data_IF_859572067266
#
_entry.id   IF_859572067266
#
_cell.length_a   1.000
_cell.length_b   1.000
_cell.length_c   1.000
_cell.angle_alpha   90.00
_cell.angle_beta   90.00
_cell.angle_gamma   90.00
#
_symmetry.space_group_name_H-M   'P 1'
#
loop_
_entity.id
_entity.type
_entity.pdbx_description
1 polymer ?
#
# COMPACT_ATOMS: atom_id res chain seq x y z
N UNK A 1 -3.97 6.55 -3.37
CA UNK A 1 -4.88 7.48 -4.82
C UNK A 1 -6.23 7.80 -4.43
N UNK A 2 -7.25 7.36 -3.71
CA UNK A 2 -8.36 7.76 -3.28
C UNK A 2 -9.24 7.66 -4.23
N UNK A 3 -9.70 6.10 -4.73
CA UNK A 3 -10.60 5.61 -5.75
C UNK A 3 -10.25 6.42 -7.70
N UNK A 4 -9.32 5.85 -7.98
CA UNK A 4 -8.82 6.52 -8.63
C UNK A 4 -8.98 6.32 -10.03
N UNK A 5 -10.32 6.46 -10.45
CA UNK A 5 -11.10 6.36 -11.76
C UNK A 5 -11.61 6.89 -13.02
N UNK A 6 -11.77 6.14 -13.69
CA UNK A 6 -12.38 7.37 -14.98
C UNK A 6 -13.99 6.89 -15.37
N UNK A 7 -14.57 5.87 -14.05
CA UNK A 7 -15.84 5.66 -14.05
C UNK A 7 -16.53 7.02 -13.58
N UNK A 8 -17.97 7.38 -14.24
CA UNK A 8 -18.36 8.52 -13.48
C UNK A 8 -19.37 8.25 -12.20
N UNK A 9 -19.48 6.73 -12.32
CA UNK A 9 -20.11 6.09 -10.91
C UNK A 9 -18.73 6.19 -9.75
N UNK A 10 -17.80 6.59 -9.70
CA UNK A 10 -16.56 6.76 -8.70
C UNK A 10 -16.97 7.19 -7.88
N UNK A 11 -16.79 7.04 -6.60
CA UNK A 11 -17.09 8.17 -5.59
C UNK A 11 -15.97 9.14 -5.47
N UNK A 12 -15.53 9.36 -6.20
CA UNK A 12 -14.66 10.08 -6.13
C UNK A 12 -14.16 11.10 -8.05
N UNK A 13 -15.17 11.73 -8.13
CA UNK A 13 -15.09 12.19 -9.41
C UNK A 13 -13.72 13.71 -9.58
N UNK A 14 -13.02 13.64 -10.35
CA UNK A 14 -11.97 14.12 -10.75
C UNK A 14 -11.87 14.75 -12.29
N UNK A 15 -11.92 16.49 -12.11
CA UNK A 15 -11.84 16.94 -13.53
C UNK A 15 -10.49 17.00 -14.36
N UNK A 16 -10.18 17.73 -15.22
CA UNK A 16 -9.19 17.44 -15.98
C UNK A 16 -8.26 18.10 -14.89
N UNK A 17 -8.29 19.24 -14.28
CA UNK A 17 -7.53 20.20 -13.65
C UNK A 17 -6.86 19.22 -12.09
N UNK A 18 -7.66 18.75 -11.65
CA UNK A 18 -7.56 17.60 -10.92
C UNK A 18 -6.06 16.49 -10.65
N UNK A 19 -6.45 15.91 -12.42
CA UNK A 19 -5.30 15.11 -13.06
C UNK A 19 -3.92 15.80 -13.35
N UNK A 20 -4.03 16.62 -13.50
CA UNK A 20 -2.97 17.62 -14.14
C UNK A 20 -2.13 17.84 -12.43
N UNK A 21 -2.68 18.15 -11.32
CA UNK A 21 -2.24 18.73 -10.08
C UNK A 21 -1.94 17.36 -9.66
N UNK A 22 -2.33 16.12 -9.53
CA UNK A 22 -1.67 15.30 -9.41
C UNK A 22 -0.52 14.23 -10.31
N UNK A 23 -0.67 14.73 -11.61
CA UNK A 23 0.88 14.06 -12.46
C UNK A 23 1.69 15.24 -12.09
N UNK A 24 1.57 16.08 -12.13
CA UNK A 24 2.06 17.52 -11.54
C UNK A 24 3.00 17.14 -10.38
N UNK A 25 2.49 16.35 -9.35
CA UNK A 25 3.16 16.09 -7.81
C UNK A 25 4.05 14.77 -8.21
N UNK A 26 3.60 13.56 -9.32
CA UNK A 26 4.06 12.66 -9.82
C UNK A 26 5.46 13.21 -10.61
N UNK A 27 5.29 13.83 -11.28
CA UNK A 27 6.37 14.60 -12.25
C UNK A 27 7.47 14.99 -11.25
N UNK A 28 7.34 15.69 -9.88
CA UNK A 28 8.04 16.61 -9.42
C UNK A 28 9.09 15.42 -8.53
N UNK A 29 8.10 14.44 -8.16
CA UNK A 29 8.96 13.39 -7.41
C UNK A 29 9.60 12.02 -8.15
N UNK A 30 8.80 11.59 -9.24
CA UNK A 30 9.47 10.52 -10.42
C UNK A 30 10.67 9.87 -9.48
N UNK A 31 9.41 9.02 -8.57
CA UNK A 31 9.98 7.46 -8.16
C UNK A 31 10.57 6.42 -8.99
N UNK A 32 11.48 6.02 -8.90
CA UNK A 32 11.25 4.67 -10.11
C UNK A 32 10.65 3.21 -9.66
N UNK A 33 9.95 3.23 -8.43
CA UNK A 33 8.51 2.52 -8.08
C UNK A 33 7.48 2.99 -7.15
N UNK A 34 6.52 3.20 -7.82
CA UNK A 34 5.00 3.87 -7.42
C UNK A 34 4.27 2.58 -6.85
N UNK A 35 4.47 2.22 -5.61
CA UNK A 35 3.07 1.11 -5.18
C UNK A 35 1.53 2.13 -4.72
N UNK A 36 0.47 1.82 -5.69
CA UNK A 36 -0.48 2.11 -5.38
C UNK A 36 -1.25 1.68 -4.76
N UNK A 37 -2.56 2.41 -3.92
CA UNK A 37 -3.56 1.65 -3.48
C UNK A 37 -5.22 2.66 -4.06
N UNK A 38 -6.18 1.83 -4.12
CA UNK A 38 -7.26 2.40 -5.14
C UNK A 38 -7.12 2.64 -5.77
N UNK A 39 -6.67 2.04 -7.53
CA UNK A 39 -6.63 2.53 -8.55
C UNK A 39 -7.69 1.60 -9.36
N UNK A 40 -8.69 2.39 -10.20
CA UNK A 40 -9.49 1.16 -10.68
C UNK A 40 -9.11 0.56 -12.34
N UNK A 41 -8.36 1.06 -12.92
CA UNK A 41 -7.69 0.78 -14.12
C UNK A 41 -6.19 1.14 -14.22
N UNK A 42 -5.58 0.45 -15.62
CA UNK A 42 -3.88 1.03 -15.50
C UNK A 42 -4.22 2.50 -16.36
N UNK A 43 -5.86 3.13 -16.87
CA UNK A 43 -5.96 3.73 -17.87
C UNK A 43 -5.83 5.38 -16.87
N UNK A 44 -6.64 5.08 -15.97
CA UNK A 44 -6.63 5.74 -14.75
C UNK A 44 -5.57 6.21 -14.24
N UNK A 45 -4.60 5.28 -13.93
CA UNK A 45 -3.13 6.03 -13.64
C UNK A 45 -2.33 6.26 -14.59
N UNK A 46 -2.53 6.13 -15.60
CA UNK A 46 -1.97 6.49 -16.50
C UNK A 46 -2.16 8.13 -17.19
N UNK A 47 -3.26 8.41 -16.24
CA UNK A 47 -3.43 10.20 -16.62
C UNK A 47 -2.90 10.66 -15.48
N UNK A 48 -2.20 10.22 -14.58
CA UNK A 48 -1.52 10.55 -13.57
C UNK A 48 -0.06 10.47 -13.65
N UNK A 49 0.68 9.50 -14.37
CA UNK A 49 1.99 8.94 -14.43
C UNK A 49 1.71 8.89 -15.93
N UNK A 50 3.54 8.69 -16.48
CA UNK A 50 3.88 8.41 -17.99
C UNK A 50 4.12 7.12 -17.86
N UNK A 51 3.12 7.06 -19.24
CA UNK A 51 2.98 5.46 -19.79
C UNK A 51 4.26 5.00 -20.58
N UNK A 52 5.18 5.73 -20.91
CA UNK A 52 6.57 5.15 -21.70
C UNK A 52 7.63 5.02 -21.02
N UNK A 53 7.19 6.02 -19.91
CA UNK A 53 8.36 5.82 -18.86
C UNK A 53 7.99 4.23 -17.58
N UNK A 54 6.90 4.27 -17.30
CA UNK A 54 6.12 3.18 -16.55
C UNK A 54 5.64 2.03 -16.97
N UNK A 55 5.59 0.88 -16.95
CA UNK A 55 4.62 0.21 -16.86
C UNK A 55 3.91 -0.30 -15.50
N UNK A 56 2.59 -0.35 -15.46
CA UNK A 56 1.54 -0.78 -14.21
C UNK A 56 1.41 -2.29 -14.60
N UNK A 57 1.72 -2.75 -12.85
CA UNK A 57 1.20 -4.50 -12.62
C UNK A 57 0.12 -4.03 -11.71
N UNK A 58 -0.80 -4.28 -12.24
CA UNK A 58 -2.11 -4.81 -10.90
C UNK A 58 -2.25 -5.93 -10.59
N UNK A 59 -2.76 -5.98 -9.32
CA UNK A 59 -3.39 -7.01 -8.65
C UNK A 59 -4.08 -8.21 -9.33
N UNK A 60 -3.64 -9.48 -9.26
CA UNK A 60 -4.13 -10.57 -10.05
C UNK A 60 -5.99 -10.64 -9.50
N UNK A 61 -6.23 -10.01 -8.74
CA UNK A 61 -7.78 -9.62 -8.56
C UNK A 61 -7.93 -9.18 -9.74
N UNK A 62 -7.88 -8.28 -10.63
CA UNK A 62 -8.34 -7.63 -11.78
C UNK A 62 -8.79 -9.04 -12.72
N UNK A 63 -8.09 -9.59 -12.50
CA UNK A 63 -8.45 -11.34 -13.79
C UNK A 63 -9.06 -12.22 -12.90
N UNK A 64 -9.82 -11.86 -11.76
CA UNK A 64 -10.81 -12.38 -11.02
C UNK A 64 -11.91 -11.98 -11.32
N UNK A 65 -13.10 -12.75 -12.10
CA UNK A 65 -14.54 -12.20 -11.64
C UNK A 65 -15.38 -12.06 -10.78
N UNK A 66 -15.09 -13.40 -9.90
CA UNK A 66 -15.42 -13.82 -8.61
C UNK A 66 -15.54 -12.40 -7.72
N UNK A 67 -14.25 -12.31 -7.79
CA UNK A 67 -13.96 -11.03 -6.75
C UNK A 67 -13.70 -9.47 -7.53
N UNK A 68 -14.45 -9.29 -8.25
CA UNK A 68 -14.86 -8.07 -9.27
C UNK A 68 -16.23 -7.19 -9.17
N UNK A 69 -16.39 -6.15 -8.49
CA UNK A 69 -17.69 -5.23 -8.93
C UNK A 69 -18.12 -5.29 -10.08
N UNK A 70 -19.25 -4.62 -9.80
CA UNK A 70 -20.44 -4.27 -11.83
C UNK A 70 -19.84 -3.15 -11.65
N UNK A 71 -19.54 -1.90 -10.75
CA UNK A 71 -19.61 -0.52 -10.92
C UNK A 71 -18.23 -0.20 -11.03
N UNK A 72 -17.87 0.21 -9.42
CA UNK A 72 -16.23 0.05 -9.13
C UNK A 72 -15.43 -0.44 -8.00
N UNK A 73 -14.17 -0.58 -9.06
CA UNK A 73 -13.08 -1.46 -8.65
C UNK A 73 -11.91 -0.68 -7.81
N UNK A 74 -11.29 -1.34 -7.48
CA UNK A 74 -9.92 -0.96 -6.17
C UNK A 74 -8.97 -1.86 -6.48
N UNK A 75 -8.19 -1.58 -6.96
CA UNK A 75 -6.74 -2.62 -7.32
C UNK A 75 -5.56 -2.01 -6.61
N UNK A 76 -5.13 -2.95 -5.74
CA UNK A 76 -3.28 -2.52 -5.23
C UNK A 76 -2.63 -2.68 -6.73
N UNK A 77 -1.13 -2.26 -6.68
CA UNK A 77 -0.35 -2.85 -7.61
C UNK A 77 1.08 -1.92 -7.90
N UNK A 78 1.75 -1.76 -8.74
CA UNK A 78 3.18 -1.49 -9.00
C UNK A 78 2.74 -0.39 -10.02
N UNK A 79 3.19 0.65 -10.04
CA UNK A 79 4.19 1.14 -11.33
C UNK A 79 5.49 1.64 -11.31
N UNK A 80 6.06 0.68 -11.87
CA UNK A 80 7.46 1.12 -12.43
C UNK A 80 8.30 1.26 -13.83
N UNK A 81 9.53 2.00 -13.39
CA UNK A 81 10.12 2.33 -14.57
C UNK A 81 10.20 1.27 -15.47
N UNK A 82 10.35 1.29 -16.67
CA UNK A 82 10.80 0.32 -17.95
C UNK A 82 12.30 -0.37 -17.68
N UNK A 83 13.15 0.63 -17.52
CA UNK A 83 14.59 -0.08 -17.32
C UNK A 83 14.83 -1.54 -16.02
N UNK A 84 13.48 -1.30 -15.05
CA UNK A 84 13.27 -2.21 -14.00
C UNK A 84 12.92 -3.55 -14.67
N UNK A 85 14.06 -4.80 -14.21
CA UNK A 85 13.68 -6.21 -14.86
C UNK A 85 12.13 -6.48 -13.17
N UNK A 86 11.70 -6.60 -14.17
CA UNK A 86 10.23 -6.91 -13.22
C UNK A 86 9.56 -8.11 -13.41
N UNK A 87 9.84 -9.54 -11.98
CA UNK A 87 8.95 -10.62 -12.29
C UNK A 87 7.41 -10.71 -11.52
N UNK A 88 6.47 -10.55 -12.84
CA UNK A 88 5.24 -10.23 -11.90
C UNK A 88 4.67 -12.42 -11.64
N UNK A 89 4.81 -11.99 -10.14
CA UNK A 89 4.49 -13.24 -9.52
C UNK A 89 3.28 -13.36 -8.42
N UNK A 90 2.78 -14.08 -8.24
CA UNK A 90 1.65 -15.01 -7.74
C UNK A 90 1.26 -13.85 -6.09
N UNK A 91 0.04 -13.31 -6.12
CA UNK A 91 -0.43 -12.38 -5.61
C UNK A 91 -0.15 -12.92 -3.94
N UNK A 92 -0.37 -12.67 -2.51
CA UNK A 92 -1.25 -12.47 -1.82
C UNK A 92 -2.61 -12.38 -1.76
N UNK A 93 -3.79 -13.63 -2.34
CA UNK A 93 -5.09 -13.02 -2.90
C UNK A 93 -5.56 -13.93 -0.95
N UNK A 94 -5.35 -14.28 -0.19
CA UNK A 94 -5.65 -14.94 0.95
C UNK A 94 -6.29 -14.21 1.72
N UNK A 95 -5.32 -12.39 1.22
CA UNK A 95 -5.66 -11.55 2.46
C UNK A 95 -7.60 -11.09 2.08
N UNK A 96 -7.73 -11.65 0.92
CA UNK A 96 -9.21 -11.29 0.66
C UNK A 96 -10.18 -11.74 1.70
N UNK A 97 -9.98 -13.02 1.70
CA UNK A 97 -11.13 -13.61 2.70
C UNK A 97 -10.17 -14.49 3.78
N UNK A 98 -9.60 -13.87 4.56
CA UNK A 98 -9.08 -14.59 5.34
C UNK A 98 -9.36 -15.40 6.39
N UNK A 99 -11.03 -15.47 7.54
CA UNK A 99 -11.38 -16.36 7.42
C UNK A 99 -11.39 -17.60 6.94
N UNK A 100 -11.86 -17.65 6.03
CA UNK A 100 -12.09 -18.95 5.08
C UNK A 100 -10.29 -19.40 5.01
N UNK A 101 -9.66 -18.38 4.50
CA UNK A 101 -7.80 -18.98 4.32
C UNK A 101 -7.27 -19.36 5.89
N UNK A 102 -8.05 -19.31 6.50
CA UNK A 102 -7.87 -19.92 8.13
C UNK A 102 -8.56 -21.04 8.49
N UNK A 103 -9.45 -21.66 7.67
CA UNK A 103 -10.27 -23.01 7.74
C UNK A 103 -11.47 -22.20 8.88
N UNK A 104 -11.74 -21.04 8.85
CA UNK A 104 -13.34 -20.61 9.17
C UNK A 104 -14.37 -20.89 8.12
N UNK A 105 -15.39 -21.43 8.07
CA UNK A 105 -16.53 -21.29 7.42
C UNK A 105 -17.42 -19.95 7.80
N UNK A 106 -17.73 -19.39 6.35
CA UNK A 106 -18.06 -18.20 6.22
C UNK A 106 -19.46 -18.73 4.65
N UNK A 107 -20.69 -17.50 5.34
CA UNK A 107 -21.92 -17.25 4.18
C UNK A 107 -21.40 -16.44 3.12
N UNK A 108 -19.77 -16.04 3.13
CA UNK A 108 -19.63 -15.36 2.37
C UNK A 108 -18.49 -15.09 2.14
N UNK A 109 -17.67 -14.20 0.68
CA UNK A 109 -16.19 -14.34 0.09
C UNK A 109 -16.27 -12.73 0.59
N UNK A 110 -15.62 -12.22 1.26
CA UNK A 110 -14.86 -10.50 0.90
C UNK A 110 -13.90 -10.50 -0.58
N UNK A 111 -14.50 -9.61 -1.33
CA UNK A 111 -13.95 -10.05 -3.05
C UNK A 111 -12.78 -8.54 -3.38
N UNK A 112 -12.27 -7.72 -2.09
CA UNK A 112 -11.39 -6.99 -1.88
C UNK A 112 -9.72 -7.44 -1.28
N UNK A 113 -8.63 -6.72 -1.65
CA UNK A 113 -7.43 -6.65 -0.09
C UNK A 113 -6.80 -7.73 -0.37
N UNK A 114 -6.08 -8.03 -2.44
CA UNK A 114 -5.28 -8.79 -2.54
C UNK A 114 -3.55 -8.27 -2.04
N UNK A 115 -2.79 -8.93 -1.70
CA UNK A 115 -1.97 -8.16 -1.93
C UNK A 115 -1.02 -8.44 -2.95
N UNK A 116 -0.19 -7.16 -3.67
CA UNK A 116 -0.11 -7.21 -4.90
C UNK A 116 1.59 -7.79 -4.79
N UNK A 117 2.22 -8.57 -5.16
CA UNK A 117 3.49 -9.19 -5.26
C UNK A 117 4.46 -9.01 -6.58
N UNK A 118 5.18 -8.54 -6.80
CA UNK A 118 5.95 -8.15 -7.93
C UNK A 118 7.90 -8.86 -7.46
N UNK A 119 8.51 -9.00 -7.80
CA UNK A 119 9.90 -9.55 -8.10
C UNK A 119 10.86 -8.65 -8.94
N UNK A 120 11.56 -7.82 -8.09
CA UNK A 120 12.32 -6.82 -8.92
C UNK A 120 13.79 -7.34 -8.66
N UNK A 121 15.09 -6.62 -9.56
CA UNK A 121 16.31 -7.29 -9.18
C UNK A 121 16.97 -5.80 -9.28
N UNK A 122 17.72 -5.78 -8.30
CA UNK A 122 18.64 -4.38 -7.75
C UNK A 122 20.04 -5.10 -7.27
N UNK A 123 20.76 -4.46 -8.17
CA UNK A 123 22.36 -4.55 -8.19
C UNK A 123 22.51 -6.13 -8.29
N UNK A 124 21.50 -6.55 -9.31
CA UNK A 124 21.97 -8.11 -9.23
C UNK A 124 20.94 -9.16 -8.20
N UNK A 125 20.36 -8.59 -6.94
CA UNK A 125 19.87 -9.04 -5.96
C UNK A 125 18.69 -8.94 -6.32
N UNK A 126 17.89 -10.13 -6.28
CA UNK A 126 16.45 -10.32 -5.95
C UNK A 126 15.29 -9.78 -4.87
N UNK A 127 14.52 -9.34 -5.05
CA UNK A 127 13.67 -8.79 -3.62
C UNK A 127 12.35 -8.49 -4.05
N UNK A 128 11.60 -9.27 -3.31
CA UNK A 128 10.30 -9.12 -3.39
C UNK A 128 9.79 -8.18 -2.77
N UNK A 129 8.62 -7.62 -3.37
CA UNK A 129 7.67 -6.33 -3.32
C UNK A 129 6.64 -6.76 -3.04
N UNK A 130 6.13 -6.48 -1.38
CA UNK A 130 4.80 -6.61 -1.46
C UNK A 130 3.69 -5.37 -0.92
N UNK A 131 2.60 -5.06 -2.04
CA UNK A 131 1.97 -3.89 -1.47
C UNK A 131 0.72 -4.26 -0.86
N UNK A 132 0.02 -3.72 -0.18
CA UNK A 132 -1.02 -4.01 1.07
C UNK A 132 -1.83 -2.45 0.74
N UNK A 133 -3.17 -3.23 0.86
CA UNK A 133 -4.18 -1.79 1.47
C UNK A 133 -5.49 -3.10 2.24
N UNK A 134 -4.85 -2.83 3.63
CA UNK A 134 -5.49 -3.73 4.91
C UNK A 134 -6.56 -3.19 5.16
N UNK A 135 -7.55 -4.02 6.06
CA UNK A 135 -8.78 -3.86 6.04
C UNK A 135 -9.10 -2.70 7.13
N UNK A 136 -9.98 -1.73 6.61
CA UNK A 136 -10.25 -0.27 7.39
C UNK A 136 -11.19 -0.75 8.41
N UNK A 137 -11.10 0.12 9.22
CA UNK A 137 -11.99 0.61 10.77
C UNK A 137 -11.20 -0.18 11.90
N UNK A 138 -10.38 -0.31 11.95
CA UNK A 138 -9.46 -0.35 13.25
C UNK A 138 -8.14 0.02 13.35
N UNK A 139 -8.14 1.01 13.91
CA UNK A 139 -7.20 1.85 13.45
C UNK A 139 -6.32 2.03 14.79
N UNK A 140 -6.75 1.57 16.01
CA UNK A 140 -5.83 1.71 17.27
C UNK A 140 -4.74 0.61 17.69
N UNK A 141 -4.34 0.32 18.34
CA UNK A 141 -3.58 -0.92 19.10
C UNK A 141 -4.60 -1.30 20.02
N UNK A 142 -5.43 -0.45 20.79
CA UNK A 142 -6.49 -0.67 21.81
C UNK A 142 -7.72 -1.68 21.38
N UNK A 143 -7.93 -0.71 19.79
CA UNK A 143 -8.57 -1.60 19.55
C UNK A 143 -8.20 -3.00 18.46
N UNK A 144 -7.74 -2.93 18.24
CA UNK A 144 -7.00 -4.48 17.68
C UNK A 144 -6.53 -5.26 18.90
N UNK A 145 -6.07 -5.22 20.00
CA UNK A 145 -5.92 -5.69 21.05
C UNK A 145 -7.33 -6.58 21.11
N UNK A 146 -8.17 -5.63 21.30
CA UNK A 146 -9.73 -6.20 21.63
C UNK A 146 -10.46 -6.63 20.68
N UNK A 147 -10.10 -6.85 19.93
CA UNK A 147 -11.28 -7.25 18.71
C UNK A 147 -12.35 -7.48 18.65
N UNK A 148 -13.17 -6.28 19.24
CA UNK A 148 -15.12 -6.15 19.39
C UNK A 148 -15.42 -6.11 17.99
N UNK A 149 -15.08 -5.06 16.98
CA UNK A 149 -15.15 -4.74 15.34
C UNK A 149 -14.84 -6.10 14.68
N UNK A 150 -15.90 -6.16 13.89
CA UNK A 150 -15.58 -7.13 12.73
C UNK A 150 -14.26 -6.87 11.79
N UNK A 151 -13.88 -5.27 11.75
CA UNK A 151 -12.87 -4.76 11.06
C UNK A 151 -11.68 -5.31 11.85
N UNK A 152 -11.78 -5.39 12.89
CA UNK A 152 -10.42 -5.69 13.76
C UNK A 152 -10.26 -7.22 13.70
N UNK A 153 -11.03 -8.02 13.79
CA UNK A 153 -11.33 -9.15 13.47
C UNK A 153 -10.16 -10.03 12.53
N UNK A 154 -10.79 -9.13 11.19
CA UNK A 154 -10.39 -8.95 9.93
C UNK A 154 -8.99 -9.01 10.11
N UNK A 155 -8.81 -7.73 10.43
CA UNK A 155 -7.17 -7.30 10.38
C UNK A 155 -6.78 -8.29 10.73
N UNK A 156 -6.52 -8.52 12.60
CA UNK A 156 -6.14 -9.57 12.89
C UNK A 156 -5.48 -10.58 12.07
N UNK A 157 -6.66 -11.40 11.33
CA UNK A 157 -6.85 -12.79 10.39
C UNK A 157 -5.47 -12.50 9.50
N UNK A 158 -5.88 -11.12 8.60
CA UNK A 158 -4.87 -10.25 7.80
C UNK A 158 -3.42 -10.15 7.90
N UNK A 159 -2.98 -9.47 9.50
CA UNK A 159 -2.08 -9.96 10.12
C UNK A 159 -1.21 -11.35 10.40
N UNK A 160 -1.99 -12.28 10.65
CA UNK A 160 -1.42 -13.67 10.93
C UNK A 160 -1.37 -14.29 9.42
N UNK A 161 -1.59 -14.07 8.30
CA UNK A 161 -1.32 -14.40 6.80
C UNK A 161 0.08 -13.64 6.40
N UNK A 162 0.20 -12.36 6.42
CA UNK A 162 1.24 -11.46 6.53
C UNK A 162 2.60 -12.25 7.18
N UNK A 163 2.24 -12.59 8.65
CA UNK A 163 3.46 -13.62 9.21
C UNK A 163 3.96 -14.50 8.78
N UNK A 164 2.56 -15.76 7.97
CA UNK A 164 3.24 -16.94 7.61
C UNK A 164 3.74 -16.62 6.38
N UNK A 165 3.63 -15.10 5.09
CA UNK A 165 4.08 -15.19 4.19
C UNK A 165 5.39 -14.40 3.91
N UNK A 166 5.72 -13.81 5.89
CA UNK A 166 6.93 -13.30 5.65
C UNK A 166 7.91 -14.52 6.38
N UNK A 167 7.33 -15.72 7.15
CA UNK A 167 8.12 -16.77 7.33
C UNK A 167 8.58 -17.38 6.48
N UNK A 168 7.55 -17.25 4.97
CA UNK A 168 8.00 -17.92 3.92
C UNK A 168 9.26 -17.29 3.03
N UNK A 169 9.35 -16.03 3.10
CA UNK A 169 10.64 -15.50 2.54
C UNK A 169 11.94 -15.35 3.14
N UNK A 170 11.79 -15.52 4.15
CA UNK A 170 12.39 -16.05 5.46
C UNK A 170 13.30 -17.19 5.42
N UNK A 171 12.67 -18.08 5.15
CA UNK A 171 13.28 -19.35 4.89
C UNK A 171 13.46 -20.05 3.76
N UNK A 172 13.51 -19.17 2.78
CA UNK A 172 13.78 -18.81 1.41
C UNK A 172 14.97 -17.76 1.22
N UNK A 173 15.45 -17.40 2.18
CA UNK A 173 16.88 -16.37 2.74
C UNK A 173 16.03 -15.56 1.14
N UNK A 174 15.04 -14.50 1.23
CA UNK A 174 14.29 -13.70 0.14
C UNK A 174 14.51 -12.51 1.15
N UNK A 175 15.32 -11.18 0.41
CA UNK A 175 14.96 -9.99 0.84
C UNK A 175 13.52 -9.37 0.53
N UNK A 176 13.62 -8.67 1.15
CA UNK A 176 11.52 -7.98 0.67
C UNK A 176 11.40 -6.53 1.19
N UNK A 177 10.43 -6.29 1.01
CA UNK A 177 9.96 -5.20 1.25
C UNK A 177 8.52 -5.04 1.37
N UNK A 178 7.84 -4.79 2.42
CA UNK A 178 6.26 -4.35 2.48
C UNK A 178 6.20 -3.19 2.31
N UNK A 179 5.43 -2.64 1.88
CA UNK A 179 4.42 -1.08 1.54
C UNK A 179 3.27 -1.17 1.19
N UNK A 180 2.30 0.10 1.58
CA UNK A 180 1.52 0.27 1.48
C UNK A 180 -0.07 0.54 2.79
N UNK A 181 -0.80 0.87 2.39
CA UNK A 181 -2.00 1.04 3.38
C UNK A 181 -2.35 -0.37 4.73
N UNK A 182 -1.47 0.18 5.51
CA UNK A 182 -2.05 -1.24 6.56
C UNK A 182 -3.54 -0.51 7.49
N UNK A 183 -4.11 0.56 7.46
CA UNK A 183 -5.17 1.16 7.90
C UNK A 183 -4.97 1.32 9.14
N UNK A 184 -3.84 1.01 10.07
CA UNK A 184 -3.59 1.06 11.35
C UNK A 184 -2.44 2.02 11.85
N UNK A 185 -2.75 2.46 12.84
CA UNK A 185 -1.20 3.56 13.60
C UNK A 185 -0.78 2.51 14.30
N UNK A 186 0.42 2.54 13.88
CA UNK A 186 1.80 1.60 14.48
C UNK A 186 2.21 2.98 15.41
N UNK A 187 1.91 2.87 16.78
CA UNK A 187 2.65 3.32 17.95
C UNK A 187 3.77 2.93 19.17
N UNK A 188 4.02 1.87 18.79
CA UNK A 188 4.73 0.71 19.28
C UNK A 188 5.57 -0.04 18.13
N UNK A 189 6.67 0.06 17.93
CA UNK A 189 7.30 -0.11 16.50
C UNK A 189 7.46 -2.08 16.69
N UNK A 190 8.10 -2.01 18.02
CA UNK A 190 8.60 -3.33 18.11
C UNK A 190 7.10 -3.92 18.60
N UNK A 191 6.55 -4.11 19.22
CA UNK A 191 5.06 -4.34 19.28
C UNK A 191 4.66 -5.29 18.16
N UNK A 192 4.41 -4.26 16.96
CA UNK A 192 3.85 -4.44 15.75
C UNK A 192 4.49 -5.53 15.34
N UNK A 193 5.95 -5.04 14.65
CA UNK A 193 6.89 -5.54 13.96
C UNK A 193 6.95 -7.10 14.93
N UNK A 194 6.76 -7.43 16.30
CA UNK A 194 6.58 -9.05 16.67
C UNK A 194 5.59 -9.44 16.16
N UNK A 195 4.27 -8.39 15.91
CA UNK A 195 2.84 -9.40 16.14
C UNK A 195 3.18 -9.58 14.43
N UNK A 196 3.73 -9.19 13.45
CA UNK A 196 3.90 -9.69 11.82
C UNK A 196 4.62 -10.77 11.88
N UNK A 197 5.87 -10.52 12.85
CA UNK A 197 7.28 -11.21 12.59
C UNK A 197 7.60 -12.44 13.54
N UNK A 198 6.80 -12.44 14.66
CA UNK A 198 7.73 -13.15 16.16
C UNK A 198 8.99 -13.10 16.07
N UNK A 199 9.60 -12.48 16.10
CA UNK A 199 10.85 -11.56 16.53
C UNK A 199 11.04 -10.04 15.45
N UNK A 200 11.14 -8.93 16.22
CA UNK A 200 10.91 -7.72 15.79
C UNK A 200 12.64 -7.36 15.36
N UNK A 201 13.69 -8.42 15.42
CA UNK A 201 14.96 -7.94 15.16
C UNK A 201 15.03 -8.33 13.40
N UNK A 202 13.72 -8.85 12.95
CA UNK A 202 14.50 -9.62 11.80
C UNK A 202 13.64 -8.51 10.26
N UNK A 203 13.41 -7.63 10.44
CA UNK A 203 13.16 -6.38 9.78
C UNK A 203 12.57 -5.15 10.61
N UNK A 204 12.85 -4.31 9.65
CA UNK A 204 12.76 -3.09 9.64
C UNK A 204 11.61 -1.67 9.75
N UNK A 205 11.05 -1.11 10.36
CA UNK A 205 9.96 -0.16 9.96
C UNK A 205 10.58 0.44 9.86
N UNK A 206 10.86 0.92 7.96
CA UNK A 206 11.45 2.36 7.76
C UNK A 206 10.70 3.50 7.73
N UNK A 207 9.24 3.93 7.54
CA UNK A 207 8.37 4.65 7.77
C UNK A 207 8.20 4.89 9.70
N UNK A 208 9.24 3.90 10.36
CA UNK A 208 9.01 4.49 11.84
C UNK A 208 9.45 6.18 12.14
N UNK A 209 10.34 6.50 11.55
CA UNK A 209 10.52 7.87 11.40
C UNK A 209 10.13 9.39 10.89
N UNK A 210 9.21 8.99 10.44
CA UNK A 210 8.47 10.15 9.85
C UNK A 210 7.44 10.57 10.49
N UNK A 211 7.52 11.59 10.64
CA UNK A 211 6.43 12.79 11.35
C UNK A 211 5.18 13.07 10.71
N UNK A 212 4.22 12.27 10.73
CA UNK A 212 3.06 12.22 9.64
C UNK A 212 2.53 13.80 10.13
N UNK A 213 2.01 14.54 9.34
CA UNK A 213 1.60 16.01 9.35
C UNK A 213 0.92 16.21 7.87
N UNK A 214 -0.51 15.08 7.34
CA UNK A 214 -1.06 15.47 6.27
C UNK A 214 -2.07 15.77 6.78
N UNK A 215 -2.43 17.08 5.87
CA UNK A 215 -3.73 17.74 5.75
C UNK A 215 -4.18 17.35 4.40
N UNK A 216 -5.63 16.64 4.32
CA UNK A 216 -6.57 16.64 3.26
C UNK A 216 -8.06 17.36 3.97
N UNK A 217 -8.26 17.35 2.46
CA UNK A 217 -9.73 18.02 1.88
C UNK A 217 -10.68 16.62 2.25
N UNK A 218 -11.87 16.90 3.52
CA UNK A 218 -12.56 16.02 3.83
C UNK A 218 -14.00 16.28 2.60
N UNK A 219 -14.38 14.82 1.98
CA UNK A 219 -15.88 14.63 1.49
C UNK A 219 -16.61 14.78 1.83
N UNK A 220 -16.97 16.06 2.77
CA UNK A 220 -18.02 16.53 3.13
C UNK A 220 -19.05 17.46 2.57
N UNK A 221 -20.42 17.71 2.86
CA UNK A 221 -21.09 18.68 2.16
C UNK A 221 -20.23 20.49 2.24
N UNK A 222 -19.73 20.36 3.10
CA UNK A 222 -19.16 21.80 3.55
C UNK A 222 -17.65 21.41 3.91
N UNK A 223 -16.87 22.20 2.51
CA UNK A 223 -15.42 22.00 3.03
C UNK A 223 -15.13 22.12 4.45
N UNK A 224 -14.08 21.05 5.28
CA UNK A 224 -13.34 20.75 5.83
C UNK A 224 -11.99 20.52 5.73
N UNK A 225 -11.61 20.74 6.60
CA UNK A 225 -9.82 20.56 6.40
C UNK A 225 -9.42 19.82 7.67
N UNK A 226 -8.68 18.71 7.50
CA UNK A 226 -8.44 17.56 8.35
C UNK A 226 -6.65 17.26 8.34
N UNK A 227 -6.01 17.45 9.91
CA UNK A 227 -4.72 17.08 9.98
C UNK A 227 -4.19 15.80 10.51
N UNK A 228 -3.79 14.54 9.78
CA UNK A 228 -3.46 13.44 10.45
C UNK A 228 -1.86 13.92 10.71
N UNK A 229 -1.92 12.99 12.06
CA UNK A 229 -0.67 13.46 12.97
C UNK A 229 -0.20 11.37 13.08
N UNK A 230 -0.41 10.72 12.70
CA UNK A 230 -0.71 9.48 12.68
C UNK A 230 -0.19 8.88 11.22
N UNK A 231 0.60 7.78 10.96
CA UNK A 231 0.58 7.16 9.92
C UNK A 231 -0.50 6.09 9.93
N UNK A 232 -0.70 5.33 9.00
CA UNK A 232 -1.34 4.41 8.46
C UNK A 232 -0.83 3.73 7.24
N UNK A 233 -0.23 4.19 6.16
CA UNK A 233 0.80 4.19 5.07
C UNK A 233 2.40 3.48 5.55
N UNK A 234 2.29 2.48 5.49
CA UNK A 234 3.81 2.05 6.05
C UNK A 234 4.62 1.52 5.16
N UNK A 235 6.26 1.41 5.51
CA UNK A 235 7.36 0.41 4.49
C UNK A 235 8.00 0.16 5.83
N UNK A 236 7.88 -1.44 5.36
CA UNK A 236 8.61 -2.22 6.13
C UNK A 236 9.89 -2.82 5.45
N UNK A 237 10.94 -3.07 5.83
CA UNK A 237 12.18 -3.90 4.70
C UNK A 237 12.85 -5.25 5.34
N UNK A 238 13.35 -5.76 4.95
CA UNK A 238 14.58 -6.77 5.55
C UNK A 238 15.81 -5.42 6.07
N UNK A 239 16.48 -6.21 6.73
CA UNK A 239 17.65 -5.55 7.51
C UNK A 239 18.63 -5.14 6.52
N UNK A 240 18.96 -5.84 5.57
CA UNK A 240 19.84 -5.28 4.70
C UNK A 240 19.53 -4.09 3.88
N UNK A 241 17.77 -4.10 3.49
CA UNK A 241 17.55 -2.79 2.55
C UNK A 241 17.41 -1.77 4.43
N UNK A 242 17.89 -0.46 3.87
CA UNK A 242 17.86 0.61 4.85
C UNK A 242 17.30 1.92 4.42
N UNK A 243 16.72 3.09 4.86
CA UNK A 243 16.40 4.21 3.97
C UNK A 243 17.67 5.29 4.49
N UNK A 244 17.97 5.59 2.91
CA UNK A 244 19.06 7.08 3.18
C UNK A 244 17.53 8.36 3.37
N UNK A 245 16.80 8.31 2.70
CA UNK A 245 15.91 9.16 3.12
C UNK A 245 14.54 8.80 3.15
N UNK A 246 14.11 9.34 3.75
CA UNK A 246 12.27 8.98 4.38
C UNK A 246 11.84 10.50 4.51
N UNK A 247 10.33 10.72 3.97
CA UNK A 247 9.49 11.78 4.28
C UNK A 247 7.95 11.68 3.85
N UNK A 248 7.27 12.97 4.19
CA UNK A 248 6.04 12.35 3.63
C UNK A 248 5.55 13.78 2.73
N UNK A 249 5.06 13.39 1.71
CA UNK A 249 5.00 14.82 0.88
C UNK A 249 3.39 15.42 1.02
N UNK A 250 3.73 16.69 1.76
CA UNK A 250 2.57 17.19 2.09
C UNK A 250 1.79 18.13 1.12
N UNK A 251 0.28 18.28 1.02
CA UNK A 251 -0.26 18.96 0.18
C UNK A 251 -0.55 20.63 0.45
N UNK A 252 0.01 21.73 0.07
CA UNK A 252 -0.17 22.73 0.39
C UNK A 252 -2.20 23.08 0.77
N UNK A 253 -2.25 24.55 1.19
CA UNK A 253 -3.52 24.61 1.64
C UNK A 253 -4.44 25.38 0.76
N UNK A 254 -3.45 25.78 -0.73
CA UNK A 254 -3.72 26.23 -1.87
C UNK A 254 -3.94 25.06 -3.29
N UNK A 255 -3.27 24.43 -2.94
CA UNK A 255 -3.73 22.94 -3.93
C UNK A 255 -4.96 21.98 -3.28
N UNK A 256 -5.14 21.93 -1.99
CA UNK A 256 -6.23 21.67 -1.33
C UNK A 256 -7.78 22.36 -1.53
N UNK A 257 -7.38 23.62 -1.94
CA UNK A 257 -8.50 24.57 -1.83
C UNK A 257 -9.52 24.00 -3.66
N UNK A 258 -8.11 24.17 -4.33
CA UNK A 258 -8.15 24.17 -5.79
C UNK A 258 -8.77 23.00 -6.46
N UNK A 259 -7.84 21.74 -5.91
CA UNK A 259 -8.26 20.38 -6.42
C UNK A 259 -8.41 18.85 -5.64
N UNK A 260 -9.09 18.17 -6.22
CA UNK A 260 -9.72 17.14 -5.40
C UNK A 260 -8.34 16.20 -5.59
N UNK A 261 -7.33 16.41 -4.72
CA UNK A 261 -6.77 15.25 -4.27
C UNK A 261 -7.05 13.94 -3.64
N UNK A 262 -5.60 13.31 -3.48
CA UNK A 262 -6.41 12.26 -2.70
C UNK A 262 -6.04 12.53 -0.86
N UNK A 263 -7.06 11.67 -0.26
CA UNK A 263 -7.23 12.19 1.40
C UNK A 263 -6.10 11.20 1.49
N UNK A 264 -4.88 10.64 1.36
CA UNK A 264 -3.66 9.85 1.99
C UNK A 264 -2.50 11.35 0.66
N UNK A 265 -1.36 11.61 1.85
CA UNK A 265 -0.15 11.92 1.67
C UNK A 265 0.81 11.15 1.30
N UNK A 266 1.42 11.12 -0.03
CA UNK A 266 2.08 10.24 -0.42
C UNK A 266 3.71 10.17 0.58
N UNK A 267 3.82 8.62 0.80
CA UNK A 267 5.21 8.53 1.24
C UNK A 267 6.52 8.49 0.56
N UNK A 268 7.65 9.09 0.31
CA UNK A 268 8.67 8.86 -0.19
C UNK A 268 9.83 8.17 0.41
N UNK A 269 10.69 7.29 0.09
CA UNK A 269 11.62 6.76 0.23
C UNK A 269 12.64 6.72 -0.49
N UNK A 270 13.91 7.13 -0.49
CA UNK A 270 15.16 6.12 -0.84
C UNK A 270 15.82 5.37 -0.38
N UNK A 271 16.04 4.09 -0.80
CA UNK A 271 16.65 3.02 -0.62
C UNK A 271 18.05 2.62 -0.90
N UNK A 272 18.95 2.24 0.66
CA UNK A 272 19.54 1.38 -0.09
C UNK A 272 19.54 -0.14 0.51
N UNK A 273 20.26 -0.90 -0.54
CA UNK A 273 20.55 -2.46 -0.34
C UNK A 273 22.00 -2.79 -0.44
N UNK A 274 22.27 -3.02 1.18
CA UNK A 274 23.60 -3.83 1.83
C UNK A 274 23.61 -5.28 0.45
N UNK A 275 24.51 -6.17 -0.11
CA UNK A 275 23.80 -7.19 -0.66
C UNK A 275 24.49 -8.50 0.36
N UNK A 276 23.80 -9.13 0.48
CA UNK A 276 23.68 -10.31 1.43
C UNK A 276 24.92 -11.66 0.99
N UNK A 277 25.93 -11.61 1.45
CA UNK A 277 26.84 -12.48 0.99
C UNK A 277 26.35 -14.01 0.78
N UNK A 278 26.82 -14.63 -0.55
CA UNK A 278 26.49 -15.93 -0.56
C UNK A 278 27.29 -16.55 0.49
N UNK A 279 26.81 -17.07 1.53
CA UNK A 279 28.29 -18.22 1.94
C UNK A 279 27.59 -19.42 1.55
#
# INVERSE_FOLDING_TARGET
MQWLSLKPTSPITRSAGDYNALQQLFTTYSPDILAFQEVDSADALYRVIDKQQYKIYLSERINNPQDSFKKNNQYTGFAIRRNIIVDDIADLSQLSSPAIAMGVTMPFRNKLRYGSVIQITINQQPVILLNLHLKSGCFTEKQLTQQKSKACKTLTQQLILIKQWIKTQQRLSKPFIIVGDINHQITDNRQFINKITGNAAVVNLLSASINANCTIKLTTKKTRYRTYRKLIDHLIATTNINALSQHQIQYNKQQLSQFTLSDHCPLLFELSITPIEDN
#
